data_IF_044779760380
#
_entry.id   IF_044779760380
#
_cell.length_a   1.000
_cell.length_b   1.000
_cell.length_c   1.000
_cell.angle_alpha   90.00
_cell.angle_beta   90.00
_cell.angle_gamma   90.00
#
_symmetry.space_group_name_H-M   'P 1'
#
loop_
_entity.id
_entity.type
_entity.pdbx_description
1 polymer ?
#
# COMPACT_ATOMS: atom_id res chain seq x y z
N UNK A 1 0.69 -16.11 -4.34
CA UNK A 1 1.92 -16.36 -4.27
C UNK A 1 2.50 -16.05 -2.59
N UNK A 2 3.36 -16.85 -2.16
CA UNK A 2 4.29 -16.06 -1.00
C UNK A 2 5.67 -15.63 -1.64
N UNK A 3 6.66 -15.40 -0.65
CA UNK A 3 7.47 -14.50 -1.59
C UNK A 3 8.40 -15.39 -2.59
N UNK A 4 8.31 -16.71 -1.99
CA UNK A 4 9.20 -17.88 -2.79
C UNK A 4 8.42 -18.41 -3.78
N UNK A 5 7.51 -18.09 -4.28
CA UNK A 5 6.63 -18.33 -5.50
C UNK A 5 5.41 -19.25 -5.51
N UNK A 6 5.70 -19.98 -4.12
CA UNK A 6 4.49 -20.97 -4.17
C UNK A 6 3.01 -20.25 -3.87
N UNK A 7 2.30 -21.17 -4.83
CA UNK A 7 0.78 -20.94 -4.33
C UNK A 7 0.39 -21.25 -3.14
N UNK A 8 -0.50 -20.11 -2.31
CA UNK A 8 -1.01 -20.15 -1.10
C UNK A 8 -2.44 -20.65 -1.32
N UNK A 9 -2.89 -20.98 -2.63
CA UNK A 9 -4.41 -21.47 -2.59
C UNK A 9 -3.73 -22.84 -3.33
N UNK A 10 -4.69 -23.90 -3.44
CA UNK A 10 -4.91 -25.30 -3.63
C UNK A 10 -5.54 -25.35 -5.05
N UNK A 11 -6.02 -24.13 -5.51
CA UNK A 11 -6.72 -23.95 -6.58
C UNK A 11 -6.93 -22.52 -6.61
N UNK A 12 -6.35 -22.16 -8.13
CA UNK A 12 -6.97 -20.72 -8.68
C UNK A 12 -8.51 -20.40 -8.35
N UNK A 13 -8.93 -19.25 -7.62
CA UNK A 13 -10.35 -18.55 -8.03
C UNK A 13 -10.75 -18.45 -9.07
N UNK A 14 -11.75 -18.58 -9.17
CA UNK A 14 -12.31 -17.87 -10.99
C UNK A 14 -13.88 -17.87 -11.14
N UNK A 15 -14.54 -17.09 -11.86
CA UNK A 15 -15.63 -16.76 -12.00
C UNK A 15 -15.88 -16.39 -13.08
N UNK A 16 -17.06 -16.97 -13.79
CA UNK A 16 -16.97 -16.56 -15.24
C UNK A 16 -18.02 -15.01 -15.15
N UNK A 17 -17.66 -14.42 -15.97
CA UNK A 17 -18.18 -12.77 -16.10
C UNK A 17 -19.01 -13.27 -17.56
N UNK A 18 -20.55 -12.95 -17.08
CA UNK A 18 -21.26 -12.77 -18.37
C UNK A 18 -22.10 -11.51 -18.67
N UNK A 19 -22.35 -11.23 -20.28
CA UNK A 19 -22.50 -9.88 -20.22
C UNK A 19 -22.32 -8.60 -19.95
N UNK A 20 -20.98 -8.62 -20.15
CA UNK A 20 -20.64 -7.02 -19.95
C UNK A 20 -21.29 -6.34 -21.28
N UNK A 21 -22.18 -5.14 -20.99
CA UNK A 21 -22.43 -4.64 -22.47
C UNK A 21 -20.72 -3.76 -23.04
N UNK A 22 -20.77 -3.41 -23.79
CA UNK A 22 -19.72 -2.57 -24.51
C UNK A 22 -19.85 -1.21 -23.73
N UNK A 23 -18.64 -0.53 -23.19
CA UNK A 23 -18.58 0.85 -22.39
C UNK A 23 -19.36 0.34 -20.79
N UNK A 24 -19.71 -1.48 -20.74
CA UNK A 24 -20.41 -1.35 -19.55
C UNK A 24 -18.96 -1.63 -18.64
N UNK A 25 -19.66 -1.71 -16.97
CA UNK A 25 -18.76 -2.60 -15.82
C UNK A 25 -19.53 -3.51 -15.48
N UNK A 26 -18.24 -4.18 -14.79
CA UNK A 26 -19.51 -5.29 -13.92
C UNK A 26 -18.20 -5.02 -12.57
N UNK A 27 -18.50 -5.86 -11.34
CA UNK A 27 -17.84 -5.79 -10.20
C UNK A 27 -18.35 -7.70 -10.19
N UNK A 28 -16.73 -8.31 -9.61
CA UNK A 28 -16.10 -9.51 -9.65
C UNK A 28 -15.74 -9.56 -8.24
N UNK A 29 -16.48 -10.01 -7.55
CA UNK A 29 -15.70 -10.74 -5.93
C UNK A 29 -15.60 -12.11 -5.71
N UNK A 30 -14.43 -12.32 -5.16
CA UNK A 30 -13.62 -13.66 -5.45
C UNK A 30 -13.36 -13.47 -3.85
N UNK A 31 -13.65 -14.33 -2.90
CA UNK A 31 -13.24 -14.51 -1.56
C UNK A 31 -12.59 -15.87 -1.08
N UNK A 32 -12.05 -16.14 -0.48
CA UNK A 32 -10.82 -16.96 0.19
C UNK A 32 -10.14 -17.03 1.37
N UNK A 33 -10.22 -17.75 2.12
CA UNK A 33 -9.74 -17.81 3.53
C UNK A 33 -8.15 -17.88 3.07
N UNK A 34 -7.39 -17.44 3.53
CA UNK A 34 -5.81 -17.96 3.70
C UNK A 34 -5.16 -18.42 5.41
N UNK A 35 -5.47 -19.75 5.76
CA UNK A 35 -4.71 -19.89 7.14
C UNK A 35 -3.26 -19.63 7.27
N UNK A 36 -3.42 -19.25 8.46
CA UNK A 36 -2.55 -18.58 8.72
C UNK A 36 -1.02 -18.20 8.01
N UNK A 37 -1.34 -16.68 7.19
CA UNK A 37 -0.66 -15.95 6.60
C UNK A 37 0.42 -15.41 7.51
N UNK A 38 2.01 -15.34 6.99
CA UNK A 38 3.18 -14.20 7.28
C UNK A 38 2.30 -12.89 7.41
N UNK A 39 2.09 -12.21 8.37
CA UNK A 39 1.99 -10.62 8.73
C UNK A 39 3.04 -9.90 8.56
N UNK A 40 2.15 -9.31 7.49
CA UNK A 40 3.20 -7.90 7.48
C UNK A 40 2.86 -6.68 8.92
N UNK A 41 4.29 -6.31 9.13
CA UNK A 41 4.79 -5.62 10.17
C UNK A 41 6.03 -4.46 9.47
N UNK A 42 6.29 -3.63 10.11
CA UNK A 42 6.73 -2.69 9.98
C UNK A 42 8.85 -3.48 10.26
N UNK A 43 8.48 -4.15 11.13
CA UNK A 43 9.71 -5.55 11.56
C UNK A 43 9.73 -6.52 10.86
N UNK A 44 8.87 -6.81 9.95
CA UNK A 44 8.33 -8.04 9.30
C UNK A 44 7.50 -8.07 8.10
N UNK A 45 8.29 -6.73 7.08
CA UNK A 45 7.02 -6.84 5.97
C UNK A 45 7.21 -7.62 4.70
N UNK A 46 6.59 -8.86 5.74
CA UNK A 46 5.95 -9.99 4.42
C UNK A 46 5.09 -9.63 3.67
N UNK A 47 5.10 -10.09 2.25
CA UNK A 47 4.67 -9.68 1.45
C UNK A 47 4.07 -11.27 0.04
N UNK A 48 2.72 -10.99 0.00
CA UNK A 48 2.45 -11.92 -1.25
C UNK A 48 1.92 -11.28 -2.64
N UNK A 49 2.17 -12.03 -3.87
CA UNK A 49 1.90 -11.67 -5.03
C UNK A 49 0.83 -11.91 -5.54
N UNK A 50 -0.29 -11.28 -5.38
CA UNK A 50 -1.97 -11.60 -6.09
C UNK A 50 -1.29 -11.18 -7.53
N UNK A 51 -2.25 -12.87 -8.33
CA UNK A 51 -1.98 -12.14 -9.71
C UNK A 51 -3.54 -12.77 -10.01
N UNK A 52 -3.99 -11.60 -10.96
CA UNK A 52 -5.30 -11.63 -11.89
C UNK A 52 -4.85 -11.72 -13.06
N UNK A 53 -5.86 -12.89 -13.65
CA UNK A 53 -5.80 -13.13 -15.39
C UNK A 53 -7.41 -12.92 -15.53
N UNK A 54 -7.27 -12.31 -16.59
CA UNK A 54 -8.64 -12.38 -17.44
C UNK A 54 -8.57 -12.98 -18.89
N UNK A 55 -9.57 -14.06 -18.67
CA UNK A 55 -9.71 -15.05 -20.24
C UNK A 55 -10.90 -14.77 -21.31
N UNK A 56 -10.96 -15.10 -22.08
CA UNK A 56 -12.00 -15.39 -22.96
C UNK A 56 -12.74 -16.38 -23.49
N UNK A 57 -14.08 -16.75 -23.41
CA UNK A 57 -14.71 -17.63 -23.74
C UNK A 57 -13.90 -19.17 -23.99
N UNK A 58 -12.82 -18.72 -25.05
CA UNK A 58 -11.75 -20.14 -24.77
C UNK A 58 -11.21 -20.37 -24.05
N UNK A 59 -10.74 -19.41 -23.06
CA UNK A 59 -9.45 -19.58 -22.38
C UNK A 59 -8.77 -19.23 -22.44
N UNK A 60 -7.93 -18.61 -23.39
CA UNK A 60 -6.97 -17.87 -23.94
C UNK A 60 -6.47 -16.71 -22.61
N UNK A 61 -5.97 -16.63 -22.06
CA UNK A 61 -5.53 -15.41 -21.25
C UNK A 61 -5.32 -14.15 -22.38
N UNK A 62 -6.38 -12.87 -22.09
CA UNK A 62 -6.26 -11.87 -22.87
C UNK A 62 -5.65 -10.48 -21.32
N UNK A 63 -5.43 -10.88 -20.43
CA UNK A 63 -4.87 -9.79 -19.35
C UNK A 63 -4.42 -10.59 -18.60
N UNK A 64 -3.17 -9.98 -17.93
CA UNK A 64 -2.50 -10.38 -16.62
C UNK A 64 -2.02 -8.97 -15.51
N UNK A 65 -2.95 -8.80 -14.28
CA UNK A 65 -2.20 -8.05 -13.61
C UNK A 65 -1.71 -8.64 -12.06
N UNK A 66 -0.95 -8.22 -12.17
CA UNK A 66 -0.32 -8.25 -10.59
C UNK A 66 -0.04 -7.14 -9.53
N UNK A 67 -0.08 -7.32 -8.36
CA UNK A 67 -0.02 -6.37 -7.51
C UNK A 67 0.73 -7.25 -5.99
N UNK A 68 1.34 -6.47 -5.26
CA UNK A 68 1.99 -7.19 -3.79
C UNK A 68 0.90 -7.08 -3.02
N UNK A 69 0.28 -7.65 -2.03
CA UNK A 69 -0.38 -7.39 -0.73
C UNK A 69 0.04 -8.34 0.59
N UNK A 70 0.19 -7.46 1.61
CA UNK A 70 0.10 -7.68 3.11
C UNK A 70 -0.72 -8.08 3.84
N UNK A 71 -0.66 -9.12 4.29
CA UNK A 71 -2.08 -9.60 5.52
C UNK A 71 -1.64 -8.74 6.75
N UNK A 72 -2.60 -7.48 7.53
CA UNK A 72 -2.67 -7.29 8.60
C UNK A 72 -3.77 -6.91 9.50
N UNK A 73 -3.82 -6.53 10.19
CA UNK A 73 -5.38 -6.12 11.11
C UNK A 73 -4.33 -4.51 12.10
N UNK A 74 -5.20 -3.97 12.01
CA UNK A 74 -4.72 -2.31 12.35
C UNK A 74 -5.92 -1.87 13.14
N UNK A 75 -6.03 -1.79 14.73
CA UNK A 75 -6.92 -1.11 15.35
C UNK A 75 -6.62 -0.44 16.15
N UNK A 76 -7.37 0.45 16.50
CA UNK A 76 -7.38 1.83 17.69
C UNK A 76 -7.78 1.09 18.96
N UNK A 77 -7.28 0.71 19.95
CA UNK A 77 -7.82 0.43 21.13
C UNK A 77 -7.18 1.01 22.62
N UNK A 78 -7.89 1.23 23.42
CA UNK A 78 -7.61 1.84 24.97
C UNK A 78 -6.40 2.86 24.45
N UNK A 79 -6.12 3.43 23.57
CA UNK A 79 -5.45 5.10 23.46
C UNK A 79 -4.17 4.44 22.40
N UNK A 80 -4.22 3.06 22.32
CA UNK A 80 -2.99 2.43 21.99
C UNK A 80 -3.54 2.00 20.11
N UNK A 81 -2.24 2.17 18.87
CA UNK A 81 -2.72 1.96 17.56
C UNK A 81 -1.99 0.34 17.73
N UNK A 82 -2.70 -1.00 17.39
CA UNK A 82 -2.28 -2.15 17.65
C UNK A 82 -2.17 -2.78 15.95
N UNK A 83 -1.09 -3.35 15.47
CA UNK A 83 -0.88 -3.69 14.70
C UNK A 83 -0.61 -5.87 14.64
N UNK A 84 -1.28 -5.79 13.64
CA UNK A 84 -1.51 -7.29 14.67
C UNK A 84 -1.70 -8.06 16.01
N UNK A 85 -2.34 -6.90 16.41
CA UNK A 85 -2.64 -6.63 18.01
C UNK A 85 -2.16 -6.93 19.30
N UNK A 86 -0.27 -6.09 18.43
CA UNK A 86 0.65 -5.37 19.19
C UNK A 86 0.83 -4.11 18.69
N UNK A 87 1.03 -3.48 20.43
CA UNK A 87 1.40 -1.97 20.09
C UNK A 87 1.90 -1.68 19.50
N UNK A 88 1.85 -0.47 18.67
CA UNK A 88 3.18 0.17 17.98
C UNK A 88 3.17 1.68 18.02
N UNK A 89 4.76 1.76 18.24
CA UNK A 89 4.87 3.70 18.71
C UNK A 89 5.89 3.61 17.32
N UNK A 90 5.17 4.86 16.35
CA UNK A 90 5.16 5.47 15.14
C UNK A 90 6.80 6.45 16.12
N UNK A 91 7.78 5.75 15.29
CA UNK A 91 8.86 6.48 15.16
C UNK A 91 9.29 7.17 13.94
N UNK A 92 8.38 8.15 13.42
CA UNK A 92 8.64 8.77 12.02
C UNK A 92 9.07 10.21 11.61
N UNK A 93 9.69 10.18 10.17
CA UNK A 93 9.59 11.43 10.04
C UNK A 93 8.42 12.20 8.99
N UNK A 94 8.78 13.74 8.45
CA UNK A 94 7.70 14.25 7.68
C UNK A 94 8.41 14.20 6.34
N UNK A 95 8.04 13.73 5.14
CA UNK A 95 9.11 13.47 3.90
C UNK A 95 7.63 14.69 2.83
N UNK A 96 8.64 15.58 2.33
CA UNK A 96 8.30 16.27 1.36
C UNK A 96 8.89 15.17 -0.15
N UNK A 97 7.95 15.33 -1.35
CA UNK A 97 8.45 14.56 -2.39
C UNK A 97 9.46 15.68 -2.98
N UNK A 98 10.47 15.74 -2.47
CA UNK A 98 11.48 16.83 -2.97
C UNK A 98 13.10 16.66 -3.40
N UNK A 99 13.86 17.10 -4.17
CA UNK A 99 15.02 16.65 -4.48
C UNK A 99 16.19 17.84 -4.82
N UNK A 100 17.07 18.34 -4.28
CA UNK A 100 17.91 19.53 -4.19
C UNK A 100 18.15 19.86 -5.62
N UNK A 101 18.43 18.94 -5.94
CA UNK A 101 18.75 19.16 -8.20
C UNK A 101 17.54 19.42 -8.92
N UNK A 102 16.27 18.92 -8.29
CA UNK A 102 14.72 18.51 -9.26
C UNK A 102 13.90 19.25 -9.00
N UNK A 103 13.69 19.32 -7.76
CA UNK A 103 12.20 20.06 -7.00
C UNK A 103 11.63 19.25 -6.73
N UNK A 104 10.58 19.06 -7.29
CA UNK A 104 9.37 17.81 -6.91
C UNK A 104 9.42 16.97 -7.91
N UNK A 105 10.90 16.37 -9.11
CA UNK A 105 10.57 15.72 -9.73
C UNK A 105 11.90 14.45 -9.08
N UNK A 106 10.82 13.73 -8.45
CA UNK A 106 11.77 12.81 -7.31
C UNK A 106 12.13 11.63 -8.28
N UNK A 107 13.29 10.94 -7.99
CA UNK A 107 13.49 10.05 -9.08
C UNK A 107 13.58 8.53 -8.13
N UNK A 108 13.07 6.99 -8.09
CA UNK A 108 12.95 6.08 -7.95
C UNK A 108 14.46 6.15 -7.34
N UNK A 109 15.42 6.44 -7.44
CA UNK A 109 16.68 5.54 -6.80
C UNK A 109 16.92 7.05 -5.78
N UNK A 110 16.31 8.30 -5.29
CA UNK A 110 16.05 8.78 -4.28
C UNK A 110 15.10 8.59 -3.54
N UNK A 111 14.36 8.19 -4.25
CA UNK A 111 12.90 7.50 -2.82
C UNK A 111 13.63 6.56 -2.26
N UNK A 112 14.75 5.23 -2.83
CA UNK A 112 15.22 4.37 -2.68
C UNK A 112 16.15 4.79 -1.51
N UNK A 113 16.85 5.95 -1.75
CA UNK A 113 18.02 6.57 -0.73
C UNK A 113 17.24 7.20 0.84
N UNK A 114 15.77 7.81 0.36
CA UNK A 114 15.28 8.09 1.75
C UNK A 114 14.41 6.75 2.69
N UNK A 115 14.28 5.88 1.96
CA UNK A 115 14.19 4.64 2.72
C UNK A 115 15.02 4.06 3.45
N UNK A 116 16.35 4.01 2.92
CA UNK A 116 17.40 3.05 3.39
C UNK A 116 18.27 4.00 4.52
N UNK A 117 18.03 5.71 4.66
CA UNK A 117 18.54 6.67 5.40
C UNK A 117 17.53 6.28 6.50
N UNK A 118 16.15 6.42 6.48
CA UNK A 118 14.88 5.98 7.18
C UNK A 118 15.53 4.23 7.93
N UNK A 119 15.71 3.61 7.33
CA UNK A 119 15.80 2.43 8.32
C UNK A 119 17.07 2.33 8.67
N UNK A 120 18.07 3.19 8.59
CA UNK A 120 19.63 3.21 8.87
C UNK A 120 19.11 4.20 10.18
N UNK A 121 18.24 5.01 10.62
CA UNK A 121 18.37 5.89 11.59
C UNK A 121 16.96 4.80 12.70
N UNK A 122 16.55 3.67 11.99
CA UNK A 122 15.58 3.21 12.89
C UNK A 122 14.25 3.91 12.80
N UNK A 123 13.87 4.25 11.99
CA UNK A 123 12.20 4.73 11.91
C UNK A 123 11.29 3.73 11.30
N UNK A 124 10.26 3.80 11.88
CA UNK A 124 9.75 2.79 11.01
C UNK A 124 8.05 3.25 10.65
N UNK A 125 7.74 4.74 10.10
CA UNK A 125 7.37 5.35 10.20
C UNK A 125 7.44 6.76 9.20
N UNK A 126 6.57 6.97 8.13
CA UNK A 126 6.89 8.51 7.38
C UNK A 126 5.42 8.93 7.18
N UNK A 127 5.40 10.44 7.94
CA UNK A 127 4.52 11.21 7.11
C UNK A 127 4.40 11.99 5.51
N UNK A 128 3.41 11.72 4.63
CA UNK A 128 3.42 12.21 3.29
C UNK A 128 3.09 13.60 3.33
N UNK A 129 3.93 14.45 3.92
CA UNK A 129 3.18 15.48 4.08
C UNK A 129 3.62 16.68 2.43
N UNK A 130 2.42 17.23 2.43
CA UNK A 130 1.70 17.15 2.78
C UNK A 130 0.25 16.92 1.31
N UNK A 131 0.44 16.33 0.84
CA UNK A 131 -0.23 15.32 -0.19
C UNK A 131 0.52 13.78 -0.39
N UNK A 132 -0.56 13.15 -1.62
CA UNK A 132 0.01 11.92 -1.91
C UNK A 132 1.32 11.81 -2.53
N UNK A 133 2.27 10.99 -2.16
CA UNK A 133 3.73 10.86 -3.41
C UNK A 133 3.32 9.78 -4.68
N UNK A 134 4.39 9.85 -4.74
CA UNK A 134 4.05 9.00 -6.38
C UNK A 134 4.03 7.76 -5.47
N UNK A 135 3.14 6.31 -6.69
CA UNK A 135 3.08 5.66 -6.54
C UNK A 135 4.05 4.31 -6.16
N UNK A 136 5.25 4.98 -6.77
CA UNK A 136 6.09 3.78 -6.46
C UNK A 136 6.90 4.21 -4.94
N UNK A 137 6.82 5.37 -4.06
CA UNK A 137 7.01 5.49 -2.84
C UNK A 137 6.07 4.21 -1.99
N UNK A 138 4.57 4.41 -2.15
CA UNK A 138 4.20 3.19 -0.91
C UNK A 138 4.32 1.87 -1.22
N UNK A 139 4.73 1.04 -2.46
CA UNK A 139 5.61 -0.15 -2.63
C UNK A 139 6.44 -0.42 -2.20
N UNK A 140 7.63 1.42 -2.02
CA UNK A 140 8.48 0.64 -1.45
C UNK A 140 8.81 0.90 -0.13
N UNK A 141 7.79 1.71 0.62
CA UNK A 141 6.87 1.26 2.25
C UNK A 141 6.59 0.30 2.58
N UNK A 142 5.55 -0.59 1.53
CA UNK A 142 5.67 -1.88 2.04
C UNK A 142 6.60 -3.10 1.78
N UNK A 143 7.96 -3.05 1.01
CA UNK A 143 8.76 -3.21 0.80
C UNK A 143 9.61 -3.47 1.63
N UNK A 144 10.15 -2.31 2.29
CA UNK A 144 10.87 -2.10 3.38
C UNK A 144 10.65 -2.27 4.71
N UNK A 145 9.23 -2.33 5.29
CA UNK A 145 8.30 -1.92 6.12
C UNK A 145 8.11 -0.56 6.78
N UNK A 146 7.88 0.12 6.33
CA UNK A 146 7.46 1.92 6.37
C UNK A 146 5.93 2.10 6.90
N UNK A 147 5.69 1.94 7.86
CA UNK A 147 4.23 2.59 8.16
C UNK A 147 4.05 3.89 7.83
N UNK A 148 2.68 4.49 6.82
CA UNK A 148 2.76 5.41 5.90
C UNK A 148 1.65 6.16 6.87
N UNK A 149 1.90 7.56 7.22
CA UNK A 149 1.04 8.34 7.24
C UNK A 149 0.25 9.28 6.06
N UNK A 150 -0.40 9.00 5.19
CA UNK A 150 -1.07 9.60 4.30
C UNK A 150 -1.60 10.08 4.44
N UNK A 151 -1.49 11.91 3.58
CA UNK A 151 -2.26 12.88 3.55
C UNK A 151 -2.70 12.96 2.12
N UNK A 152 -3.86 13.48 2.31
CA UNK A 152 -4.54 13.96 0.95
C UNK A 152 -4.09 15.49 0.80
N UNK A 153 -4.52 15.39 -0.47
CA UNK A 153 -3.65 17.05 -1.05
C UNK A 153 -4.95 18.26 -1.04
N UNK A 154 -5.41 18.08 0.71
CA UNK A 154 -6.68 19.69 0.77
C UNK A 154 -5.68 19.91 1.81
N UNK A 155 -4.28 20.59 2.26
CA UNK A 155 -3.54 21.32 3.08
C UNK A 155 -4.28 23.06 2.48
N UNK A 156 -4.77 23.49 3.39
CA UNK A 156 -5.01 24.38 3.20
C UNK A 156 -5.51 26.26 4.47
N UNK A 157 -3.85 26.26 4.64
CA UNK A 157 -3.44 27.61 5.61
C UNK A 157 -4.44 28.33 5.45
N UNK A 158 -4.88 29.10 4.13
CA UNK A 158 -5.49 30.13 3.56
C UNK A 158 -6.73 30.26 4.58
N UNK A 159 -7.72 28.58 4.88
CA UNK A 159 -8.97 29.28 4.97
C UNK A 159 -8.98 28.97 6.76
N UNK A 160 -7.37 28.38 7.04
CA UNK A 160 -7.44 28.18 8.67
C UNK A 160 -7.89 29.96 9.40
N UNK A 161 -7.61 31.03 8.67
CA UNK A 161 -7.92 32.40 8.77
C UNK A 161 -8.83 32.71 8.47
N UNK A 162 -10.09 32.29 7.58
CA UNK A 162 -11.19 32.63 6.62
C UNK A 162 -12.02 32.68 8.11
N UNK A 163 -12.65 32.81 9.06
CA UNK A 163 -13.81 33.03 9.63
C UNK A 163 -13.71 32.45 11.67
N UNK A 164 -12.77 32.81 12.11
CA UNK A 164 -13.02 32.69 13.43
C UNK A 164 -13.77 34.08 13.63
N UNK A 165 -14.61 33.70 14.65
CA UNK A 165 -15.91 34.51 14.95
C UNK A 165 -14.90 35.68 15.67
N UNK A 166 -14.87 37.18 15.34
CA UNK A 166 -14.82 38.51 16.17
C UNK A 166 -15.54 37.93 17.71
#
# INVERSE_FOLDING_TARGET
FDAEGNSVLDKPLSQAVDNVRSKGETVVELEREIPNPKKWSAEHPHLYKLVLKLSDSKGNVTEVERCRIGFRNVEAKDGQILVNGVPVYFKGVNRHEHEDTRGHAVTFESMVKDILLMKQFNFNAVRTCHYPNDPAWYDLCDEYGIYVIDEANVECHGLANIGGPE
#
